data_IF_178879586831
#
_entry.id   IF_178879586831
#
_cell.length_a   1.000
_cell.length_b   1.000
_cell.length_c   1.000
_cell.angle_alpha   90.00
_cell.angle_beta   90.00
_cell.angle_gamma   90.00
#
_symmetry.space_group_name_H-M   'P 1'
#
loop_
_entity.id
_entity.type
_entity.pdbx_description
1 polymer ?
#
# COMPACT_ATOMS: atom_id res chain seq x y z
N UNK A 1 25.01 25.49 7.95
CA UNK A 1 23.49 24.84 7.96
C UNK A 1 23.73 23.58 7.49
N UNK A 2 23.71 22.68 8.48
CA UNK A 2 23.11 21.38 8.06
C UNK A 2 21.88 21.40 7.22
N UNK A 3 21.78 21.11 6.12
CA UNK A 3 20.11 21.10 5.14
C UNK A 3 19.41 20.04 5.98
N UNK A 4 17.99 20.57 6.56
CA UNK A 4 16.92 19.93 7.05
C UNK A 4 16.45 18.86 6.67
N UNK A 5 16.29 17.79 7.00
CA UNK A 5 16.35 16.40 6.56
C UNK A 5 15.02 16.31 5.99
N UNK A 6 14.12 16.70 6.37
CA UNK A 6 12.77 16.62 5.78
C UNK A 6 12.18 18.00 4.44
N UNK A 7 13.31 18.06 3.48
CA UNK A 7 13.41 18.80 2.65
C UNK A 7 13.38 17.92 1.50
N UNK A 8 12.60 18.50 0.27
CA UNK A 8 12.95 17.73 -1.63
C UNK A 8 14.54 18.58 -1.90
N UNK A 9 15.46 18.84 -1.44
CA UNK A 9 16.99 19.18 -1.28
C UNK A 9 17.29 17.85 -1.06
N UNK A 10 16.68 17.00 -0.10
CA UNK A 10 17.69 15.72 0.32
C UNK A 10 17.26 15.06 -0.46
N UNK A 11 18.15 13.90 -1.17
CA UNK A 11 17.59 13.58 -2.11
C UNK A 11 17.00 11.99 -1.76
N UNK A 12 17.53 11.62 -0.47
CA UNK A 12 16.93 10.49 0.39
C UNK A 12 15.28 11.30 0.55
N UNK A 13 15.23 12.05 1.37
CA UNK A 13 13.88 12.20 1.54
C UNK A 13 12.67 13.10 0.55
N UNK A 14 13.46 13.22 -0.88
CA UNK A 14 13.00 13.44 -2.15
C UNK A 14 12.60 12.01 -2.74
N UNK A 15 13.31 11.28 -2.85
CA UNK A 15 13.06 9.68 -3.16
C UNK A 15 11.82 9.09 -2.23
N UNK A 16 12.00 8.94 -0.81
CA UNK A 16 10.94 8.74 0.01
C UNK A 16 9.78 9.14 -0.37
N UNK A 17 9.63 10.41 -0.83
CA UNK A 17 8.50 11.35 -0.89
C UNK A 17 7.83 10.82 -2.16
N UNK A 18 8.64 10.53 -3.26
CA UNK A 18 7.92 9.89 -4.74
C UNK A 18 7.36 8.40 -4.73
N UNK A 19 8.26 7.50 -3.70
CA UNK A 19 7.12 6.38 -3.90
C UNK A 19 6.83 6.22 -2.82
N UNK A 20 6.56 6.95 -1.68
CA UNK A 20 5.77 7.08 -0.85
C UNK A 20 4.12 7.52 -1.00
N UNK A 21 4.31 9.05 -1.95
CA UNK A 21 3.10 9.50 -2.54
C UNK A 21 2.53 8.29 -3.86
N UNK A 22 3.11 7.49 -4.88
CA UNK A 22 2.40 6.97 -5.49
C UNK A 22 2.08 5.80 -4.85
N UNK A 23 2.76 5.01 -4.08
CA UNK A 23 2.07 3.97 -3.15
C UNK A 23 0.88 4.46 -2.41
N UNK A 24 0.81 5.31 -1.76
CA UNK A 24 -0.49 6.05 -1.30
C UNK A 24 -1.62 6.55 -2.48
N UNK A 25 -1.17 6.96 -3.56
CA UNK A 25 -2.31 7.21 -4.65
C UNK A 25 -2.74 5.75 -5.13
N UNK A 26 -2.29 4.70 -5.47
CA UNK A 26 -2.39 3.25 -5.79
C UNK A 26 -3.10 2.79 -4.72
N UNK A 27 -3.12 2.75 -3.19
CA UNK A 27 -3.91 2.50 -1.93
C UNK A 27 -5.32 3.24 -2.35
N UNK A 28 -5.48 4.40 -2.66
CA UNK A 28 -6.77 5.54 -2.94
C UNK A 28 -7.14 4.99 -4.06
N UNK A 29 -6.67 4.54 -4.80
CA UNK A 29 -7.17 3.61 -6.50
C UNK A 29 -7.92 2.69 -6.61
N UNK A 30 -7.25 1.64 -5.38
CA UNK A 30 -8.01 0.37 -4.90
C UNK A 30 -9.26 1.00 -4.29
N UNK A 31 -9.47 1.80 -3.53
CA UNK A 31 -10.74 2.28 -2.86
C UNK A 31 -12.06 2.80 -3.54
N UNK A 32 -11.83 3.06 -5.20
CA UNK A 32 -12.25 3.19 -5.97
C UNK A 32 -12.60 2.37 -7.19
N UNK A 33 -11.91 1.12 -7.06
CA UNK A 33 -12.17 0.33 -7.48
C UNK A 33 -12.91 -0.76 -7.17
N UNK A 34 -12.68 -0.78 -5.36
CA UNK A 34 -13.93 -1.20 -4.66
C UNK A 34 -15.19 -1.22 -4.61
N UNK A 35 -15.46 0.64 -5.14
CA UNK A 35 -16.75 0.96 -5.06
C UNK A 35 -17.59 0.61 -6.43
N UNK A 36 -16.33 1.00 -7.31
CA UNK A 36 -16.83 0.53 -8.91
C UNK A 36 -17.21 -1.11 -8.98
N UNK A 37 -16.29 -2.05 -7.99
CA UNK A 37 -17.13 -3.28 -8.43
C UNK A 37 -18.35 -3.51 -7.88
N UNK A 38 -18.31 -2.75 -6.81
CA UNK A 38 -19.96 -2.66 -6.18
C UNK A 38 -21.06 -2.37 -7.06
N UNK A 39 -20.64 -1.25 -7.43
CA UNK A 39 -21.88 -0.64 -8.66
C UNK A 39 -22.15 -1.65 -9.77
N UNK A 40 -21.19 -2.44 -10.20
CA UNK A 40 -21.18 -3.24 -11.56
C UNK A 40 -21.83 -4.38 -10.78
N UNK A 41 -21.23 -5.03 -9.49
CA UNK A 41 -21.94 -6.33 -9.04
C UNK A 41 -23.66 -6.00 -8.35
N UNK A 42 -23.96 -4.79 -8.82
CA UNK A 42 -25.12 -4.30 -7.66
C UNK A 42 -25.53 -4.57 -6.19
N UNK A 43 -23.76 -4.91 -5.53
CA UNK A 43 -23.59 -5.85 -4.27
C UNK A 43 -23.39 -4.79 -3.34
N UNK A 44 -24.27 -4.17 -2.65
CA UNK A 44 -24.01 -2.77 -1.63
C UNK A 44 -23.67 -3.32 -0.27
N UNK A 45 -23.42 -3.17 0.67
CA UNK A 45 -22.70 -3.35 1.84
C UNK A 45 -24.04 -2.94 2.97
N UNK A 46 -24.49 -1.72 2.33
CA UNK A 46 -25.63 -0.97 3.52
C UNK A 46 -27.31 -1.38 2.67
N UNK A 47 -27.90 -1.22 3.25
CA UNK A 47 -29.43 -1.37 2.77
C UNK A 47 -30.24 0.07 1.92
N UNK A 48 -29.13 1.30 2.47
CA UNK A 48 -29.78 2.57 1.85
C UNK A 48 -29.20 2.60 0.95
N UNK A 49 -27.80 2.10 0.50
CA UNK A 49 -27.12 2.62 -0.75
C UNK A 49 -27.91 1.48 -2.15
N UNK A 50 -28.67 0.88 -1.59
CA UNK A 50 -30.02 -0.29 -2.58
C UNK A 50 -31.13 1.08 -2.69
N UNK A 51 -31.66 1.78 -1.82
CA UNK A 51 -32.64 2.40 -2.19
C UNK A 51 -32.18 3.61 -3.03
N UNK A 52 -31.29 4.26 -3.10
CA UNK A 52 -30.63 4.90 -3.91
C UNK A 52 -30.15 4.48 -5.42
N UNK A 53 -30.01 3.40 -5.51
CA UNK A 53 -29.40 2.46 -6.22
C UNK A 53 -31.33 2.51 -7.23
N UNK A 54 -31.43 3.05 -8.42
CA UNK A 54 -32.53 2.77 -9.39
C UNK A 54 -32.43 1.24 -9.92
N UNK A 55 -31.83 0.21 -9.18
CA UNK A 55 -31.75 -0.94 -9.73
C UNK A 55 -32.54 -1.91 -9.16
N UNK A 56 -33.36 -2.84 -9.25
CA UNK A 56 -34.41 -3.66 -8.32
C UNK A 56 -34.17 -5.03 -8.52
N UNK A 57 -32.60 -5.24 -8.80
CA UNK A 57 -31.82 -6.55 -8.76
C UNK A 57 -31.42 -6.02 -7.54
N UNK A 58 -30.61 -5.03 -7.07
CA UNK A 58 -29.80 -4.79 -5.72
C UNK A 58 -30.12 -5.71 -4.88
N UNK A 59 -28.75 -6.07 -4.66
CA UNK A 59 -28.71 -6.94 -3.13
C UNK A 59 -27.96 -6.47 -2.12
N UNK A 60 -28.52 -6.72 -1.29
CA UNK A 60 -27.70 -6.08 0.31
C UNK A 60 -26.62 -7.75 0.46
N UNK A 61 -25.52 -7.55 -0.09
CA UNK A 61 -24.81 -8.73 0.11
C UNK A 61 -23.17 -8.40 0.14
N UNK A 62 -23.29 -8.77 1.44
CA UNK A 62 -21.25 -8.70 1.77
C UNK A 62 -20.52 -9.50 1.18
N UNK A 63 -21.01 -10.26 0.71
CA UNK A 63 -19.61 -11.74 0.54
C UNK A 63 -19.92 -11.78 -0.96
N UNK A 64 -19.99 -10.88 -1.91
CA UNK A 64 -19.51 -11.32 -3.30
C UNK A 64 -18.15 -11.58 -3.41
N UNK A 65 -17.75 -12.31 -4.29
CA UNK A 65 -16.51 -12.69 -4.14
C UNK A 65 -15.44 -11.98 -4.61
N UNK A 66 -15.65 -11.11 -5.98
CA UNK A 66 -15.03 -10.46 -6.45
C UNK A 66 -15.16 -9.12 -6.20
N UNK A 67 -15.81 -8.38 -5.49
CA UNK A 67 -15.80 -7.22 -4.59
C UNK A 67 -15.02 -7.33 -2.76
N UNK A 68 -15.20 -8.67 -2.35
CA UNK A 68 -14.19 -9.15 -1.47
C UNK A 68 -12.58 -9.13 -1.86
N UNK A 69 -12.34 -9.55 -3.25
CA UNK A 69 -11.08 -10.17 -3.52
C UNK A 69 -10.27 -8.64 -3.66
N UNK A 70 -11.32 -7.42 -4.13
CA UNK A 70 -10.93 -6.00 -4.68
C UNK A 70 -10.60 -5.58 -2.97
N UNK A 71 -11.06 -5.91 -1.98
CA UNK A 71 -11.40 -5.17 -0.75
C UNK A 71 -9.93 -5.85 0.28
N UNK A 72 -9.75 -7.00 -0.08
CA UNK A 72 -8.59 -7.72 0.66
C UNK A 72 -7.48 -7.42 0.24
N UNK A 73 -7.27 -7.04 -0.69
CA UNK A 73 -6.21 -6.37 -1.76
C UNK A 73 -5.80 -4.93 -1.25
N UNK A 74 -7.22 -4.10 -0.96
CA UNK A 74 -7.24 -2.98 0.01
C UNK A 74 -6.47 -2.42 1.28
N UNK A 75 -7.35 -3.74 1.82
CA UNK A 75 -6.82 -4.16 3.33
C UNK A 75 -5.17 -4.41 3.21
N UNK A 76 -4.64 -5.41 3.04
CA UNK A 76 -3.48 -5.80 2.44
C UNK A 76 -2.48 -4.26 2.00
N UNK A 77 -2.87 -3.62 1.37
CA UNK A 77 -2.01 -2.25 1.39
C UNK A 77 -2.51 -1.41 2.36
N UNK A 78 -2.96 -0.84 2.87
CA UNK A 78 -3.45 -0.33 3.91
C UNK A 78 -2.45 -0.88 5.42
N UNK A 79 -2.59 -2.21 5.47
CA UNK A 79 -1.55 -2.80 6.54
C UNK A 79 0.20 -2.93 6.10
N UNK A 80 0.10 -2.64 5.37
CA UNK A 80 1.79 -2.39 4.57
C UNK A 80 2.29 -1.04 4.24
N UNK A 81 1.30 -0.40 3.19
CA UNK A 81 1.76 1.12 3.06
C UNK A 81 1.60 2.04 4.15
N UNK A 82 1.04 2.18 5.01
CA UNK A 82 0.81 2.99 6.47
C UNK A 82 2.24 2.86 7.33
N UNK A 83 2.35 1.34 7.48
CA UNK A 83 3.56 1.05 8.65
C UNK A 83 4.84 1.64 7.66
N UNK A 84 4.85 1.35 5.99
CA UNK A 84 6.06 1.92 5.48
C UNK A 84 6.44 3.48 5.23
N UNK A 85 5.45 4.37 5.33
CA UNK A 85 5.33 5.22 5.41
C UNK A 85 5.98 6.45 6.73
N UNK A 86 5.08 5.50 7.49
CA UNK A 86 5.49 5.97 9.25
C UNK A 86 7.13 5.77 9.19
N UNK A 87 7.76 4.46 9.09
CA UNK A 87 9.35 4.11 9.35
C UNK A 87 9.83 4.64 7.88
N UNK A 88 9.69 5.05 6.72
CA UNK A 88 10.22 5.72 5.76
C UNK A 88 10.44 6.82 6.71
N UNK A 89 9.52 7.87 6.97
CA UNK A 89 9.53 9.07 7.59
C UNK A 89 11.21 8.70 8.92
N UNK A 90 10.68 8.01 9.39
CA UNK A 90 11.66 8.19 10.44
C UNK A 90 12.92 7.46 9.77
N UNK A 91 12.82 6.65 9.03
CA UNK A 91 14.54 6.37 8.41
C UNK A 91 14.90 7.82 7.85
N UNK A 92 14.23 8.68 7.31
CA UNK A 92 14.83 9.51 6.50
C UNK A 92 15.59 10.22 7.70
N UNK A 93 15.06 10.35 8.83
CA UNK A 93 15.57 10.89 9.55
C UNK A 93 17.05 10.82 10.15
N UNK A 94 17.08 9.21 10.54
CA UNK A 94 18.97 8.53 10.75
C UNK A 94 19.83 9.06 9.22
N UNK A 95 19.19 9.83 8.15
CA UNK A 95 20.69 10.16 7.36
C UNK A 95 20.50 9.24 6.79
N UNK A 96 20.36 7.78 6.11
CA UNK A 96 20.74 6.88 5.52
C UNK A 96 21.94 6.86 4.18
N UNK A 97 22.57 6.14 3.70
CA UNK A 97 22.92 6.05 2.37
C UNK A 97 21.66 6.35 1.13
N UNK A 98 21.97 7.20 0.59
CA UNK A 98 21.02 7.55 -0.39
C UNK A 98 20.54 6.25 -1.23
N UNK A 99 21.91 5.51 -2.15
CA UNK A 99 21.69 3.94 -2.20
C UNK A 99 20.76 3.44 -1.62
N UNK A 100 21.56 2.85 -0.60
CA UNK A 100 20.54 2.05 -0.07
C UNK A 100 19.25 2.45 0.33
N UNK A 101 18.94 3.70 0.43
CA UNK A 101 17.24 4.39 0.95
C UNK A 101 16.44 3.95 -0.54
N UNK A 102 17.46 4.21 -1.36
CA UNK A 102 16.36 4.44 -2.89
C UNK A 102 16.01 2.99 -3.04
N UNK A 103 16.92 1.47 -2.74
CA UNK A 103 16.88 0.45 -2.88
C UNK A 103 15.99 -0.47 -2.03
N UNK A 104 15.41 0.47 -0.98
CA UNK A 104 14.51 -0.24 -0.32
C UNK A 104 12.77 0.17 -0.52
N UNK A 105 12.80 1.40 -1.09
CA UNK A 105 11.77 2.92 -1.17
C UNK A 105 11.45 1.64 -2.72
N UNK A 106 12.33 1.43 -3.36
CA UNK A 106 12.29 0.92 -4.92
C UNK A 106 11.33 -1.02 -4.83
N UNK A 107 12.47 -1.33 -3.57
CA UNK A 107 12.10 -2.74 -3.39
C UNK A 107 10.64 -3.04 -2.82
N UNK A 108 10.18 -1.89 -2.08
CA UNK A 108 9.02 -1.81 -1.11
C UNK A 108 7.67 -1.77 -2.42
N UNK A 109 7.97 -0.57 -2.96
CA UNK A 109 7.05 -0.24 -4.27
C UNK A 109 7.02 -0.98 -5.29
N UNK A 110 7.70 -1.93 -5.73
CA UNK A 110 7.76 -3.31 -7.21
C UNK A 110 7.18 -4.31 -6.40
N UNK A 111 7.20 -4.55 -4.96
CA UNK A 111 6.86 -5.47 -4.41
C UNK A 111 5.18 -5.20 -4.04
N UNK A 112 4.87 -4.44 -3.89
CA UNK A 112 3.41 -3.53 -3.72
C UNK A 112 2.86 -3.86 -5.09
N UNK A 113 3.09 -3.39 -6.02
CA UNK A 113 2.66 -3.57 -7.79
C UNK A 113 2.64 -4.78 -7.61
N UNK A 114 3.83 -6.09 -7.60
CA UNK A 114 3.04 -7.46 -8.05
C UNK A 114 2.55 -8.17 -6.98
N UNK A 115 2.61 -8.11 -5.60
CA UNK A 115 1.62 -8.55 -4.79
C UNK A 115 0.06 -8.15 -5.12
N UNK A 116 -0.46 -6.81 -6.00
CA UNK A 116 -1.64 -6.22 -6.07
C UNK A 116 -1.94 -7.17 -7.67
N UNK A 117 -1.40 -7.12 -8.61
CA UNK A 117 -1.10 -7.63 -9.81
C UNK A 117 -1.51 -9.12 -9.56
N UNK A 118 -0.55 -9.96 -8.86
CA UNK A 118 -0.90 -11.29 -8.89
C UNK A 118 -2.09 -11.59 -7.55
N UNK A 119 -2.89 -10.81 -7.19
CA UNK A 119 -4.23 -10.79 -6.24
C UNK A 119 -5.03 -10.92 -7.33
N UNK A 120 -4.96 -9.54 -8.22
CA UNK A 120 -6.44 -9.52 -9.05
C UNK A 120 -5.98 -10.92 -10.03
N UNK A 121 -5.03 -11.50 -10.53
CA UNK A 121 -4.63 -12.11 -11.51
C UNK A 121 -4.81 -13.56 -10.42
N UNK A 122 -5.54 -14.55 -10.98
CA UNK A 122 -5.50 -16.20 -9.95
C UNK A 122 -3.93 -16.34 -10.23
N UNK A 123 -3.38 -15.91 -9.98
CA UNK A 123 -1.85 -16.51 -9.81
C UNK A 123 -1.77 -17.58 -9.04
N UNK A 124 -1.10 -18.47 -9.32
CA UNK A 124 -1.06 -19.55 -8.01
C UNK A 124 -0.29 -19.30 -7.07
N UNK A 125 -0.52 -19.78 -6.06
CA UNK A 125 0.20 -19.76 -4.80
C UNK A 125 1.38 -20.41 -4.96
N UNK A 126 2.88 -19.93 -4.99
CA UNK A 126 3.10 -18.85 -3.68
C UNK A 126 3.26 -16.99 -3.73
N UNK A 127 2.94 -17.04 -5.34
CA UNK A 127 2.91 -15.58 -6.03
C UNK A 127 2.96 -14.26 -4.60
N UNK A 128 1.61 -14.35 -4.17
CA UNK A 128 1.53 -13.44 -3.19
C UNK A 128 1.78 -13.44 -1.89
N UNK A 129 2.31 -14.54 -1.23
CA UNK A 129 3.02 -14.68 -0.37
C UNK A 129 4.34 -13.88 -0.28
N UNK A 130 5.33 -14.41 -1.51
CA UNK A 130 6.31 -13.93 -2.21
C UNK A 130 6.65 -12.28 -1.86
N UNK A 131 5.52 -11.65 -2.74
CA UNK A 131 5.29 -10.06 -3.29
C UNK A 131 4.86 -9.38 -1.65
N UNK A 132 4.25 -10.07 -0.50
CA UNK A 132 3.82 -9.89 0.50
C UNK A 132 5.58 -9.84 1.42
N UNK A 133 5.85 -11.00 1.54
CA UNK A 133 7.02 -11.41 2.46
C UNK A 133 8.33 -10.22 2.14
N UNK A 134 8.45 -10.26 0.84
CA UNK A 134 9.71 -8.77 0.45
C UNK A 134 8.98 -7.75 0.78
N UNK A 135 7.87 -7.02 0.88
CA UNK A 135 7.82 -5.87 1.16
C UNK A 135 7.64 -5.70 2.63
N UNK A 136 7.31 -6.88 3.31
CA UNK A 136 7.53 -6.74 4.48
C UNK A 136 8.45 -6.61 4.86
N UNK A 137 9.47 -7.91 5.06
CA UNK A 137 10.90 -7.56 4.76
C UNK A 137 11.83 -6.01 4.97
N UNK A 138 11.49 -5.29 3.69
CA UNK A 138 12.02 -3.93 3.27
C UNK A 138 11.30 -2.90 4.61
N UNK A 139 10.39 -3.27 5.25
CA UNK A 139 9.61 -2.13 5.83
C UNK A 139 10.10 -2.82 7.52
N UNK A 140 10.38 -3.75 7.56
CA UNK A 140 10.82 -3.97 8.64
C UNK A 140 13.10 -4.08 9.07
N UNK A 141 13.61 -4.07 7.98
CA UNK A 141 14.67 -3.72 7.59
C UNK A 141 15.22 -2.20 7.79
N UNK A 142 14.08 -1.54 7.31
CA UNK A 142 14.18 0.36 7.66
C UNK A 142 13.93 0.19 9.27
N UNK A 143 13.08 -0.42 9.81
CA UNK A 143 12.93 -0.11 11.22
C UNK A 143 13.99 -0.65 12.36
N UNK A 144 14.74 -1.98 11.58
CA UNK A 144 15.39 -2.40 12.57
C UNK A 144 16.69 -1.20 12.38
N UNK A 145 17.03 -0.49 11.66
CA UNK A 145 17.94 0.44 10.81
C UNK A 145 17.96 1.60 12.26
N UNK A 146 16.58 2.07 11.94
CA UNK A 146 16.19 2.53 12.88
C UNK A 146 16.92 2.63 14.33
N UNK A 147 16.10 1.39 14.66
CA UNK A 147 15.96 0.98 16.18
C UNK A 147 17.71 1.01 16.34
N UNK A 148 18.54 0.55 15.77
CA UNK A 148 20.15 0.49 15.76
C UNK A 148 20.41 1.84 15.95
N UNK A 149 20.15 2.97 15.40
CA UNK A 149 20.46 4.60 14.95
C UNK A 149 20.08 5.26 16.01
N UNK A 150 18.74 4.53 17.19
CA UNK A 150 18.60 5.03 18.13
C UNK A 150 19.37 4.97 19.56
N UNK A 151 19.94 3.61 19.49
CA UNK A 151 20.43 2.61 20.55
C UNK A 151 22.08 2.91 20.82
N UNK A 152 22.76 3.85 19.65
CA UNK A 152 23.89 4.20 19.29
C UNK A 152 24.40 5.48 19.82
#
# INVERSE_FOLDING_TARGET
MSEPFYTLKNEVFANFAYYATISTLKMMAMSLLTSRERFVKNAFANPEDIQLGRDKQAKVTLTDPDVERVRRNHLNDIENIVPFVIIGLLYVSINPSSTTALWHFRTFFFSRIFHTIAYQLPLPQPSRAVGFAIGYATTMSMAIQFLRALFK
#
